data_IF_634405534161
#
_entry.id   IF_634405534161
#
_cell.length_a   1.000
_cell.length_b   1.000
_cell.length_c   1.000
_cell.angle_alpha   90.00
_cell.angle_beta   90.00
_cell.angle_gamma   90.00
#
_symmetry.space_group_name_H-M   'P 1'
#
loop_
_entity.id
_entity.type
_entity.pdbx_description
1 polymer ?
#
# COMPACT_ATOMS: atom_id res chain seq x y z
N UNK A 1 6.87 -9.57 16.97
CA UNK A 1 6.53 -11.21 15.70
C UNK A 1 6.38 -10.68 14.45
N UNK A 2 5.51 -9.37 14.03
CA UNK A 2 5.21 -8.95 12.61
C UNK A 2 6.07 -8.40 12.20
N UNK A 3 7.27 -7.64 12.55
CA UNK A 3 8.33 -7.29 11.93
C UNK A 3 9.31 -8.15 11.41
N UNK A 4 9.47 -9.64 12.28
CA UNK A 4 9.99 -10.07 11.83
C UNK A 4 9.87 -11.11 10.72
N UNK A 5 8.94 -11.53 10.61
CA UNK A 5 7.51 -12.60 9.31
C UNK A 5 8.31 -11.76 7.99
N UNK A 6 7.84 -10.17 7.80
CA UNK A 6 7.93 -9.44 6.39
C UNK A 6 9.54 -8.99 6.24
N UNK A 7 10.72 -9.75 7.26
CA UNK A 7 12.08 -9.66 6.74
C UNK A 7 12.30 -11.09 6.39
N UNK A 8 11.82 -11.85 6.57
CA UNK A 8 11.80 -13.40 6.70
C UNK A 8 11.17 -13.68 5.08
N UNK A 9 10.28 -13.02 4.60
CA UNK A 9 10.19 -12.89 2.92
C UNK A 9 10.76 -11.99 2.11
N UNK A 10 11.25 -11.41 2.75
CA UNK A 10 12.31 -10.56 1.66
C UNK A 10 13.24 -11.34 1.38
N UNK A 11 13.68 -12.18 2.82
CA UNK A 11 15.15 -12.79 2.45
C UNK A 11 14.81 -14.03 1.69
N UNK A 12 13.58 -14.35 1.39
CA UNK A 12 13.05 -15.45 0.67
C UNK A 12 13.17 -15.26 -0.99
N UNK A 13 12.82 -13.76 -1.32
CA UNK A 13 12.65 -12.94 -2.29
C UNK A 13 14.19 -13.18 -3.07
N UNK A 14 14.93 -12.67 -1.77
CA UNK A 14 16.56 -12.84 -2.51
C UNK A 14 16.80 -14.00 -2.55
N UNK A 15 17.05 -15.27 -1.78
CA UNK A 15 17.30 -16.32 -1.95
C UNK A 15 16.55 -17.13 -3.63
N UNK A 16 15.03 -16.86 -3.85
CA UNK A 16 14.68 -17.13 -5.05
C UNK A 16 15.02 -16.54 -6.25
N UNK A 17 15.68 -15.10 -6.31
CA UNK A 17 16.36 -14.91 -7.01
C UNK A 17 17.72 -14.90 -7.58
N UNK A 18 18.14 -15.04 -6.08
CA UNK A 18 19.90 -15.68 -6.35
C UNK A 18 19.82 -17.29 -6.67
N UNK A 19 19.02 -18.02 -6.57
CA UNK A 19 18.54 -18.87 -7.27
C UNK A 19 17.62 -19.59 -8.31
N UNK A 20 17.19 -18.80 -9.10
CA UNK A 20 16.18 -18.14 -9.84
C UNK A 20 16.31 -19.78 -11.32
N UNK A 21 17.77 -20.19 -11.15
CA UNK A 21 17.60 -20.88 -12.55
C UNK A 21 18.09 -22.42 -12.10
N UNK A 22 17.69 -22.50 -10.74
CA UNK A 22 17.98 -23.84 -10.18
C UNK A 22 16.38 -24.41 -10.05
N UNK A 23 16.02 -25.81 -10.17
CA UNK A 23 14.63 -26.33 -9.47
C UNK A 23 14.20 -26.14 -8.42
N UNK A 24 14.53 -25.14 -7.75
CA UNK A 24 14.23 -24.97 -6.31
C UNK A 24 12.88 -24.94 -5.64
N UNK A 25 11.90 -25.51 -4.71
CA UNK A 25 10.92 -25.74 -4.43
C UNK A 25 10.54 -24.66 -3.40
N UNK A 26 9.20 -24.16 -3.19
CA UNK A 26 8.79 -23.59 -1.89
C UNK A 26 9.24 -23.92 -0.56
N UNK A 27 9.49 -25.39 -0.67
CA UNK A 27 10.12 -26.13 1.03
C UNK A 27 11.45 -25.72 1.28
N UNK A 28 12.33 -25.78 0.24
CA UNK A 28 13.44 -25.42 0.42
C UNK A 28 13.24 -24.09 0.71
N UNK A 29 13.12 -22.90 -0.01
CA UNK A 29 12.69 -21.87 0.13
C UNK A 29 12.43 -21.46 1.99
N UNK A 30 11.13 -22.21 2.35
CA UNK A 30 10.92 -22.38 3.73
C UNK A 30 12.23 -22.47 4.53
N UNK A 31 12.96 -23.32 4.68
CA UNK A 31 14.18 -23.96 4.93
C UNK A 31 15.10 -22.99 5.36
N UNK A 32 15.29 -21.91 4.18
CA UNK A 32 16.34 -21.32 4.17
C UNK A 32 15.64 -19.80 4.95
N UNK A 33 15.01 -19.51 5.08
CA UNK A 33 14.18 -18.82 6.00
C UNK A 33 13.68 -19.33 7.43
N UNK A 34 14.22 -20.20 7.88
CA UNK A 34 13.75 -20.98 9.50
C UNK A 34 11.83 -21.06 9.34
N UNK A 35 11.49 -21.48 8.20
CA UNK A 35 10.22 -21.40 8.47
C UNK A 35 9.70 -22.96 7.77
N UNK A 36 8.08 -23.32 8.42
CA UNK A 36 7.64 -24.53 8.22
C UNK A 36 7.13 -23.77 6.63
N UNK A 37 6.99 -25.14 5.61
CA UNK A 37 6.71 -25.25 4.12
C UNK A 37 5.18 -24.60 4.27
N UNK A 38 3.91 -24.72 5.13
CA UNK A 38 2.84 -24.45 5.18
C UNK A 38 3.11 -22.91 5.59
N UNK A 39 3.76 -22.31 6.61
CA UNK A 39 3.57 -21.32 7.35
C UNK A 39 4.26 -20.08 6.18
N UNK A 40 5.61 -20.28 5.70
CA UNK A 40 6.23 -19.57 4.43
C UNK A 40 4.68 -19.68 3.40
N UNK A 41 4.22 -20.48 2.69
CA UNK A 41 3.42 -20.42 1.73
C UNK A 41 2.40 -19.51 2.05
N UNK A 42 1.70 -19.88 2.87
CA UNK A 42 0.36 -18.79 3.30
C UNK A 42 0.99 -17.11 3.72
N UNK A 43 2.14 -17.40 4.16
CA UNK A 43 2.54 -16.00 4.74
C UNK A 43 2.99 -15.21 3.61
N UNK A 44 3.55 -15.92 2.72
CA UNK A 44 4.02 -14.97 1.11
C UNK A 44 3.26 -15.39 0.56
N UNK A 45 2.42 -15.52 0.22
CA UNK A 45 0.55 -15.53 -0.39
C UNK A 45 -0.26 -14.41 -0.09
N UNK A 46 0.37 -14.05 1.16
CA UNK A 46 -0.89 -13.46 1.97
C UNK A 46 -0.28 -11.72 1.48
N UNK A 47 1.09 -12.09 1.70
CA UNK A 47 2.03 -10.42 1.56
C UNK A 47 2.43 -9.89 -0.45
N UNK A 48 2.34 -11.46 -0.91
CA UNK A 48 2.68 -10.90 -2.00
C UNK A 48 1.24 -11.06 -3.33
N UNK A 49 0.40 -11.20 -2.24
CA UNK A 49 -1.07 -11.59 -3.42
C UNK A 49 -0.85 -12.51 -4.18
N UNK A 50 0.48 -13.63 -4.63
CA UNK A 50 0.74 -14.95 -4.97
C UNK A 50 1.05 -15.77 -4.62
N UNK A 51 1.16 -16.96 -4.94
CA UNK A 51 2.30 -17.90 -4.25
C UNK A 51 4.02 -18.17 -4.88
N UNK A 52 4.60 -18.72 -4.10
CA UNK A 52 6.05 -19.17 -3.97
C UNK A 52 6.01 -19.21 -5.53
N UNK A 53 5.22 -20.19 -5.86
CA UNK A 53 5.87 -21.07 -7.15
C UNK A 53 5.39 -20.09 -8.45
N UNK A 54 4.26 -19.31 -8.26
CA UNK A 54 3.79 -18.52 -9.08
C UNK A 54 4.87 -17.21 -9.58
N UNK A 55 5.32 -16.60 -7.98
CA UNK A 55 6.19 -15.69 -8.35
C UNK A 55 7.76 -16.56 -9.36
N UNK A 56 8.31 -17.67 -8.89
CA UNK A 56 8.98 -17.83 -9.58
C UNK A 56 9.38 -18.22 -10.76
N UNK A 57 7.88 -18.49 -11.13
CA UNK A 57 7.54 -18.68 -12.56
C UNK A 57 7.51 -17.66 -13.30
N UNK A 58 6.86 -16.52 -12.76
CA UNK A 58 6.77 -15.37 -13.87
C UNK A 58 7.95 -14.92 -13.76
N UNK A 59 9.20 -15.04 -12.38
CA UNK A 59 10.39 -14.38 -12.70
C UNK A 59 11.05 -15.03 -13.72
N UNK A 60 11.26 -16.76 -14.08
CA UNK A 60 11.77 -16.93 -14.97
C UNK A 60 11.16 -16.85 -16.55
N UNK A 61 9.95 -16.47 -16.55
CA UNK A 61 9.49 -16.10 -17.36
C UNK A 61 9.70 -15.15 -18.25
N UNK A 62 9.84 -14.30 -17.38
CA UNK A 62 10.44 -12.91 -17.84
C UNK A 62 12.19 -12.81 -18.11
N UNK A 63 12.73 -13.01 -17.23
CA UNK A 63 14.40 -13.40 -17.62
C UNK A 63 13.95 -14.43 -19.04
N UNK A 64 13.23 -15.42 -19.15
CA UNK A 64 13.84 -16.33 -20.47
C UNK A 64 13.76 -15.46 -21.54
N UNK A 65 12.13 -14.39 -21.72
CA UNK A 65 11.97 -13.64 -22.81
C UNK A 65 13.07 -12.61 -22.88
N UNK A 66 13.56 -12.08 -21.60
CA UNK A 66 14.45 -10.79 -22.30
C UNK A 66 15.88 -11.65 -22.66
N UNK A 67 16.36 -12.93 -21.99
CA UNK A 67 17.39 -13.54 -22.72
C UNK A 67 17.01 -13.92 -24.37
N UNK A 68 16.03 -14.69 -24.61
CA UNK A 68 15.48 -14.60 -26.01
C UNK A 68 15.45 -13.50 -27.05
N UNK A 69 15.27 -12.28 -26.60
CA UNK A 69 15.42 -11.22 -27.20
C UNK A 69 17.43 -10.76 -27.17
N UNK A 70 17.96 -10.94 -26.38
CA UNK A 70 19.26 -10.25 -26.44
C UNK A 70 20.06 -11.23 -26.76
N UNK A 71 20.45 -12.45 -27.07
CA UNK A 71 20.79 -13.60 -26.92
C UNK A 71 20.35 -14.25 -28.48
N UNK A 72 20.84 -15.14 -28.42
CA UNK A 72 21.27 -16.39 -29.63
C UNK A 72 20.28 -17.35 -29.46
N UNK A 73 20.25 -17.86 -27.63
CA UNK A 73 19.58 -19.02 -27.22
C UNK A 73 18.35 -19.57 -27.33
N UNK A 74 18.73 -21.00 -27.93
CA UNK A 74 17.56 -21.43 -28.84
C UNK A 74 16.27 -21.69 -28.09
N UNK A 75 14.89 -22.02 -28.47
CA UNK A 75 14.12 -21.92 -26.88
C UNK A 75 14.03 -23.32 -26.50
N UNK A 76 14.70 -24.04 -27.02
CA UNK A 76 14.63 -25.71 -26.07
C UNK A 76 15.91 -25.28 -24.88
N UNK A 77 17.01 -24.92 -25.11
CA UNK A 77 17.85 -24.25 -24.16
C UNK A 77 17.53 -23.63 -23.32
N UNK A 78 16.48 -22.38 -23.53
CA UNK A 78 15.53 -21.96 -22.81
C UNK A 78 14.89 -22.33 -22.15
N UNK A 79 14.17 -23.53 -22.40
CA UNK A 79 13.21 -23.97 -21.57
C UNK A 79 13.99 -24.80 -20.75
N UNK A 80 15.13 -25.93 -20.50
CA UNK A 80 15.92 -26.44 -19.48
C UNK A 80 16.37 -25.26 -19.08
N UNK A 81 17.41 -24.15 -19.17
CA UNK A 81 17.85 -23.20 -18.48
C UNK A 81 17.10 -22.62 -16.90
N UNK A 82 15.72 -22.22 -17.70
CA UNK A 82 14.34 -22.09 -16.73
C UNK A 82 13.61 -23.11 -16.25
N UNK A 83 14.22 -24.12 -15.83
CA UNK A 83 13.57 -24.99 -15.01
C UNK A 83 12.09 -25.74 -15.61
N UNK A 84 12.50 -25.88 -17.04
CA UNK A 84 11.14 -26.76 -17.36
C UNK A 84 10.76 -27.76 -17.76
N UNK A 85 10.31 -28.84 -17.68
CA UNK A 85 10.95 -30.11 -17.78
C UNK A 85 10.63 -30.41 -19.48
N UNK A 86 10.03 -29.73 -20.18
CA UNK A 86 10.02 -29.44 -21.20
C UNK A 86 9.62 -28.19 -22.72
N UNK A 87 10.26 -28.28 -23.49
CA UNK A 87 9.97 -27.25 -23.94
C UNK A 87 8.59 -26.84 -24.61
N UNK A 88 7.56 -27.78 -24.60
CA UNK A 88 6.35 -27.77 -24.56
C UNK A 88 5.49 -26.87 -23.62
N UNK A 89 5.85 -27.28 -22.44
CA UNK A 89 5.78 -26.89 -21.12
C UNK A 89 5.79 -25.28 -21.27
N UNK A 90 7.05 -25.55 -21.39
CA UNK A 90 7.98 -23.81 -21.55
C UNK A 90 6.79 -23.13 -22.20
N UNK A 91 7.04 -23.50 -23.64
CA UNK A 91 6.04 -22.86 -24.36
C UNK A 91 5.13 -22.22 -24.37
N UNK A 92 4.00 -22.97 -23.48
CA UNK A 92 2.46 -23.34 -23.41
C UNK A 92 2.60 -22.15 -22.48
N UNK A 93 3.40 -22.12 -21.33
CA UNK A 93 3.40 -21.43 -19.95
C UNK A 93 4.48 -19.64 -20.67
N UNK A 94 4.97 -19.57 -21.34
CA UNK A 94 5.26 -18.48 -21.79
C UNK A 94 4.10 -17.75 -22.97
N UNK A 95 3.32 -18.32 -23.46
CA UNK A 95 2.60 -18.13 -24.52
C UNK A 95 0.95 -17.21 -23.80
N UNK A 96 0.84 -18.07 -22.33
CA UNK A 96 -0.13 -17.85 -21.57
C UNK A 96 0.01 -16.26 -20.93
N UNK A 97 1.55 -16.11 -20.65
CA UNK A 97 2.01 -15.32 -19.78
C UNK A 97 2.28 -14.06 -20.62
N UNK A 98 3.01 -13.79 -21.50
CA UNK A 98 3.40 -12.89 -22.75
C UNK A 98 2.46 -12.51 -23.85
N UNK A 99 1.45 -13.35 -23.82
CA UNK A 99 0.60 -13.80 -24.56
C UNK A 99 1.28 -13.98 -26.18
N UNK A 100 2.51 -14.25 -26.53
CA UNK A 100 3.42 -14.39 -27.81
C UNK A 100 3.90 -15.33 -27.38
N UNK A 101 4.22 -16.21 -28.49
CA UNK A 101 5.32 -17.35 -28.72
C UNK A 101 6.31 -17.39 -28.28
N UNK A 102 7.43 -18.11 -27.75
CA UNK A 102 9.16 -17.88 -27.97
C UNK A 102 9.64 -17.31 -28.82
N UNK A 103 9.28 -18.01 -29.62
CA UNK A 103 9.91 -18.01 -31.26
C UNK A 103 9.38 -16.10 -31.67
N UNK A 104 8.39 -15.74 -31.49
CA UNK A 104 7.95 -14.12 -32.26
C UNK A 104 8.66 -13.39 -30.85
N UNK A 105 8.86 -14.25 -29.71
CA UNK A 105 9.54 -12.99 -28.22
C UNK A 105 11.22 -12.72 -29.04
N UNK A 106 11.30 -13.53 -30.14
CA UNK A 106 13.01 -13.59 -30.77
C UNK A 106 12.92 -12.25 -31.59
N UNK A 107 12.09 -12.00 -31.99
CA UNK A 107 11.73 -10.76 -33.04
C UNK A 107 12.12 -9.77 -32.31
N UNK A 108 12.95 -8.67 -33.18
CA UNK A 108 12.91 -7.11 -32.70
C UNK A 108 12.11 -6.66 -32.67
N UNK A 109 11.50 -5.92 -31.16
CA UNK A 109 10.54 -5.41 -30.64
C UNK A 109 9.16 -5.95 -30.35
N UNK A 110 9.21 -7.30 -30.30
CA UNK A 110 8.20 -8.52 -30.26
C UNK A 110 7.73 -7.71 -28.37
N UNK A 111 6.66 -7.21 -28.22
CA UNK A 111 6.09 -6.86 -26.86
C UNK A 111 5.81 -8.24 -25.87
N UNK A 112 6.59 -7.75 -24.55
CA UNK A 112 6.87 -9.13 -23.52
C UNK A 112 5.99 -8.22 -22.14
N UNK A 113 5.08 -8.97 -21.70
CA UNK A 113 5.01 -8.65 -20.29
C UNK A 113 6.44 -9.01 -19.45
N UNK A 114 6.90 -8.40 -18.29
CA UNK A 114 7.60 -8.19 -17.21
C UNK A 114 7.20 -8.07 -15.89
N UNK A 115 7.61 -9.34 -15.49
CA UNK A 115 7.39 -8.97 -13.93
C UNK A 115 8.63 -8.74 -13.46
N UNK A 116 9.29 -7.79 -12.55
CA UNK A 116 9.89 -7.43 -11.49
C UNK A 116 10.08 -8.22 -10.39
N UNK A 117 11.37 -8.44 -9.86
CA UNK A 117 11.36 -8.55 -8.41
C UNK A 117 10.57 -7.96 -7.51
N UNK A 118 9.82 -8.51 -6.98
CA UNK A 118 9.28 -7.83 -5.64
C UNK A 118 10.05 -7.25 -4.36
N UNK A 119 9.75 -5.98 -3.99
CA UNK A 119 10.55 -5.74 -2.95
C UNK A 119 9.72 -4.68 -1.78
N UNK A 120 9.81 -5.69 -0.56
CA UNK A 120 8.55 -4.97 0.07
C UNK A 120 9.38 -3.83 0.99
N UNK A 121 8.44 -2.66 0.60
CA UNK A 121 8.88 -1.21 1.42
C UNK A 121 7.75 -1.27 2.71
N UNK A 122 8.56 -1.03 4.14
CA UNK A 122 7.63 -0.53 5.11
C UNK A 122 7.83 0.43 5.75
N UNK A 123 6.92 1.22 5.32
CA UNK A 123 6.67 2.51 5.80
C UNK A 123 6.18 2.18 7.16
N UNK A 124 7.11 3.10 8.32
CA UNK A 124 6.28 3.46 9.75
C UNK A 124 5.50 4.59 9.57
N UNK A 125 4.80 5.14 9.36
CA UNK A 125 4.06 6.76 9.99
C UNK A 125 3.84 6.73 11.15
N UNK A 126 3.97 7.67 11.62
CA UNK A 126 3.90 7.99 13.11
C UNK A 126 4.80 8.15 14.32
N UNK A 127 5.58 8.22 15.56
CA UNK A 127 6.38 8.07 16.27
C UNK A 127 6.98 9.30 15.96
N UNK A 128 6.54 10.61 15.73
CA UNK A 128 7.37 12.04 15.84
C UNK A 128 6.98 12.19 17.23
N UNK A 129 7.93 12.17 17.88
CA UNK A 129 8.34 12.84 19.36
C UNK A 129 7.23 14.67 18.77
N UNK A 130 5.50 13.96 19.43
CA UNK A 130 5.45 16.11 19.42
C UNK A 130 5.71 16.30 20.84
N UNK A 131 6.15 17.10 20.67
CA UNK A 131 6.56 18.19 22.12
C UNK A 131 4.69 18.88 22.37
N UNK A 132 5.06 18.24 23.06
CA UNK A 132 2.80 18.47 23.52
C UNK A 132 3.01 19.22 25.07
N UNK A 133 2.32 20.25 25.53
CA UNK A 133 2.45 21.34 26.40
C UNK A 133 0.78 21.21 26.45
N UNK A 134 0.95 20.73 28.09
CA UNK A 134 -0.61 20.60 28.41
C UNK A 134 -0.61 22.07 29.17
N UNK A 135 -1.90 22.98 28.97
CA UNK A 135 -2.37 24.21 29.48
C UNK A 135 -3.63 24.20 30.32
N UNK A 136 -4.07 24.49 31.12
CA UNK A 136 -4.88 24.54 31.94
C UNK A 136 -5.80 25.47 31.04
N UNK A 137 -6.90 25.49 31.42
CA UNK A 137 -7.59 26.48 30.79
C UNK A 137 -9.00 26.89 31.11
N UNK A 138 -9.45 27.62 31.65
CA UNK A 138 -10.71 27.77 32.20
C UNK A 138 -12.20 27.09 31.19
N UNK A 139 -13.26 26.93 31.57
CA UNK A 139 -14.13 26.89 30.18
C UNK A 139 -14.47 27.92 29.28
N UNK A 140 -14.84 27.70 28.13
CA UNK A 140 -14.74 28.72 27.08
C UNK A 140 -15.96 28.08 26.47
N UNK A 141 -16.59 28.85 26.07
CA UNK A 141 -17.80 28.63 25.27
C UNK A 141 -17.21 28.87 23.38
N UNK A 142 -17.53 28.30 22.97
CA UNK A 142 -17.04 28.19 21.07
C UNK A 142 -18.79 28.52 20.18
N UNK A 143 -18.84 29.25 19.45
CA UNK A 143 -19.42 29.23 17.80
C UNK A 143 -18.65 28.61 17.11
N UNK A 144 -19.42 27.42 16.14
CA UNK A 144 -18.98 26.68 15.23
C UNK A 144 -19.39 26.34 14.00
N UNK A 145 -19.57 25.99 13.12
CA UNK A 145 -20.17 25.28 11.92
C UNK A 145 -19.99 24.23 12.33
N UNK A 146 -20.85 23.25 12.08
CA UNK A 146 -20.85 21.85 12.56
C UNK A 146 -21.36 21.08 11.22
N UNK A 147 -20.46 19.94 10.90
CA UNK A 147 -21.27 18.50 10.36
C UNK A 147 -20.58 17.24 11.47
N UNK A 148 -21.79 16.36 10.21
CA UNK A 148 -21.72 15.38 11.03
C UNK A 148 -20.87 14.38 10.00
N UNK A 149 -19.61 13.23 10.34
CA UNK A 149 -18.88 12.90 9.81
C UNK A 149 -18.83 11.29 10.13
N UNK A 150 -19.01 10.13 9.01
CA UNK A 150 -18.99 8.76 9.92
C UNK A 150 -17.46 8.62 11.02
N UNK A 151 -17.87 7.34 11.90
CA UNK A 151 -16.40 7.50 12.63
C UNK A 151 -15.79 5.85 11.80
N UNK A 152 -16.44 5.59 10.94
CA UNK A 152 -15.64 4.32 10.37
C UNK A 152 -14.19 5.04 9.36
N UNK A 153 -12.66 4.77 10.01
CA UNK A 153 -11.80 5.14 9.22
C UNK A 153 -12.20 4.61 8.01
N UNK A 154 -11.89 5.32 7.15
CA UNK A 154 -11.76 5.40 5.64
C UNK A 154 -10.33 4.69 5.41
N UNK A 155 -10.36 3.49 4.71
CA UNK A 155 -9.13 2.78 3.94
C UNK A 155 -8.77 3.74 2.87
N UNK A 156 -9.69 4.46 2.46
CA UNK A 156 -9.52 5.18 0.97
C UNK A 156 -8.10 6.29 1.29
N UNK A 157 -7.25 6.11 0.90
CA UNK A 157 -6.15 7.50 1.00
C UNK A 157 -6.59 8.58 0.49
N UNK A 158 -7.61 8.60 -0.39
CA UNK A 158 -8.17 9.56 -1.36
C UNK A 158 -9.54 10.27 0.09
N UNK A 159 -9.91 9.93 1.15
CA UNK A 159 -10.65 10.35 2.14
C UNK A 159 -10.38 12.48 3.13
N UNK A 160 -11.09 13.21 1.47
CA UNK A 160 -10.66 15.12 2.07
C UNK A 160 -12.19 15.24 2.66
N UNK A 161 -13.14 14.50 3.05
CA UNK A 161 -14.42 15.23 3.86
C UNK A 161 -14.22 15.65 4.93
N UNK A 162 -12.58 16.15 5.96
CA UNK A 162 -12.58 17.43 6.80
C UNK A 162 -11.99 18.51 5.98
N UNK A 163 -11.03 18.10 5.09
CA UNK A 163 -10.36 19.44 4.05
C UNK A 163 -11.49 19.91 2.99
N UNK A 164 -12.49 19.11 2.48
CA UNK A 164 -13.77 19.47 1.92
C UNK A 164 -14.63 20.14 2.46
N UNK A 165 -14.82 19.95 3.46
CA UNK A 165 -15.74 20.75 4.36
C UNK A 165 -15.12 22.63 4.69
N UNK A 166 -13.89 22.54 5.33
CA UNK A 166 -13.42 23.59 5.28
C UNK A 166 -13.35 24.47 3.93
N UNK A 167 -12.86 23.55 3.26
CA UNK A 167 -13.13 24.40 1.91
C UNK A 167 -14.36 24.93 1.46
N UNK A 168 -15.83 24.13 1.76
CA UNK A 168 -16.92 24.47 1.37
C UNK A 168 -17.45 25.66 2.61
N UNK A 169 -16.64 25.55 3.44
CA UNK A 169 -16.97 26.90 4.43
C UNK A 169 -16.03 28.36 3.88
N UNK A 170 -15.08 27.77 3.43
CA UNK A 170 -14.50 29.02 2.69
C UNK A 170 -14.45 29.62 1.86
N UNK A 171 -15.22 29.08 0.69
CA UNK A 171 -15.96 29.35 -0.63
C UNK A 171 -16.94 30.03 -0.15
N UNK A 172 -17.84 29.49 0.42
CA UNK A 172 -19.52 30.21 1.41
C UNK A 172 -19.45 31.20 1.92
N UNK A 173 -17.95 31.97 2.86
CA UNK A 173 -17.84 33.05 3.17
C UNK A 173 -18.52 32.91 4.53
N UNK A 174 -18.17 31.86 5.05
CA UNK A 174 -19.15 31.29 6.39
C UNK A 174 -18.33 31.69 7.52
N UNK A 175 -16.70 32.07 7.50
CA UNK A 175 -16.14 31.82 8.22
C UNK A 175 -15.72 32.84 8.47
N UNK A 176 -15.96 34.15 7.50
CA UNK A 176 -15.29 35.50 8.10
C UNK A 176 -16.56 36.13 8.92
N UNK A 177 -17.37 36.27 9.04
CA UNK A 177 -18.62 36.15 9.82
C UNK A 177 -17.84 35.52 11.30
N UNK A 178 -17.78 34.84 11.70
CA UNK A 178 -17.29 33.97 12.63
C UNK A 178 -15.96 34.50 13.40
N UNK A 179 -15.31 34.88 12.51
CA UNK A 179 -14.43 35.79 13.07
C UNK A 179 -14.55 37.12 13.37
N UNK A 180 -15.29 37.70 13.83
CA UNK A 180 -15.72 38.52 13.56
C UNK A 180 -16.52 38.94 15.57
N UNK A 181 -17.41 37.25 15.51
CA UNK A 181 -17.41 37.29 17.06
C UNK A 181 -16.54 36.48 17.77
N UNK A 182 -15.24 36.68 18.29
CA UNK A 182 -14.06 36.08 18.33
C UNK A 182 -13.59 37.21 19.96
N UNK A 183 -13.58 36.64 20.89
CA UNK A 183 -13.14 37.33 22.09
C UNK A 183 -11.90 37.45 22.61
N UNK A 184 -11.14 36.45 21.39
CA UNK A 184 -9.94 35.81 22.62
C UNK A 184 -8.46 36.92 21.68
N UNK A 185 -8.82 37.89 21.04
CA UNK A 185 -7.96 38.26 20.35
C UNK A 185 -7.11 38.06 19.69
N UNK A 186 -7.06 36.41 19.13
CA UNK A 186 -6.25 35.87 18.64
C UNK A 186 -6.90 35.35 16.80
N UNK A 187 -5.65 35.00 16.11
CA UNK A 187 -6.58 34.63 14.94
C UNK A 187 -7.04 33.42 14.73
N UNK A 188 -6.47 32.47 15.46
CA UNK A 188 -6.91 31.20 15.44
C UNK A 188 -8.08 30.67 14.85
N UNK A 189 -8.63 29.65 14.07
CA UNK A 189 -9.87 28.86 14.13
C UNK A 189 -9.83 27.66 14.89
N UNK A 190 -10.72 26.75 15.48
CA UNK A 190 -10.21 26.20 16.18
C UNK A 190 -11.12 24.93 14.98
N UNK A 191 -10.68 23.69 15.47
CA UNK A 191 -11.41 22.37 14.86
C UNK A 191 -11.51 21.72 15.91
N UNK A 192 -12.74 21.60 16.17
CA UNK A 192 -13.96 20.45 17.52
C UNK A 192 -14.35 19.59 17.25
N UNK A 193 -14.07 18.73 17.71
CA UNK A 193 -14.89 17.22 17.56
C UNK A 193 -15.35 17.07 18.73
N UNK A 194 -16.80 16.60 18.24
CA UNK A 194 -17.85 16.38 19.59
C UNK A 194 -18.45 14.62 19.08
N UNK A 195 -19.05 13.70 20.39
CA UNK A 195 -19.85 12.90 19.74
C UNK A 195 -21.18 13.49 19.42
N UNK A 196 -21.71 12.56 18.35
CA UNK A 196 -22.89 12.98 17.71
C UNK A 196 -23.96 12.34 18.77
N UNK A 197 -24.71 12.91 19.34
CA UNK A 197 -25.59 13.09 20.79
C UNK A 197 -26.56 12.05 20.23
N UNK A 198 -26.83 10.89 19.57
CA UNK A 198 -27.56 9.78 18.96
C UNK A 198 -27.43 9.03 18.41
N UNK A 199 -25.95 9.36 17.63
CA UNK A 199 -25.67 8.38 16.62
C UNK A 199 -23.89 7.76 16.96
N UNK A 200 -23.82 6.36 17.68
CA UNK A 200 -22.32 5.91 17.44
C UNK A 200 -21.40 5.90 16.74
N UNK A 201 -22.18 5.97 14.91
CA UNK A 201 -21.49 6.16 13.46
C UNK A 201 -20.87 6.98 13.85
N UNK A 202 -21.47 8.22 14.09
CA UNK A 202 -21.26 9.37 13.67
C UNK A 202 -20.22 10.27 14.54
N UNK A 203 -19.54 11.26 14.22
CA UNK A 203 -18.89 12.20 15.00
C UNK A 203 -19.15 13.72 14.23
N UNK A 204 -19.22 14.80 15.41
CA UNK A 204 -19.41 16.50 14.55
C UNK A 204 -18.16 16.85 14.93
N UNK A 205 -17.93 17.32 13.59
CA UNK A 205 -16.75 18.09 13.74
C UNK A 205 -16.72 19.73 13.26
N UNK A 206 -16.40 20.42 13.53
CA UNK A 206 -16.96 21.92 13.98
C UNK A 206 -15.73 22.52 13.45
N UNK A 207 -15.92 23.71 13.02
CA UNK A 207 -14.79 24.94 12.40
C UNK A 207 -15.83 25.92 13.34
N UNK A 208 -14.51 26.24 14.57
CA UNK A 208 -15.21 27.70 15.73
C UNK A 208 -14.32 28.25 15.82
N UNK A 209 -15.01 29.51 16.45
CA UNK A 209 -14.13 30.48 17.15
C UNK A 209 -14.80 30.23 18.49
N UNK A 210 -13.24 31.41 19.57
CA UNK A 210 -13.63 30.70 20.97
C UNK A 210 -14.60 32.48 21.28
N UNK A 211 -15.78 32.56 21.80
CA UNK A 211 -16.49 33.27 22.49
C UNK A 211 -16.39 33.63 23.84
N UNK A 212 -16.87 34.98 24.11
CA UNK A 212 -17.10 35.68 24.98
C UNK A 212 -18.59 34.51 26.07
N UNK A 213 -18.61 34.19 27.51
CA UNK A 213 -19.99 34.15 27.92
C UNK A 213 -21.03 34.83 27.67
N UNK A 214 -20.81 36.10 27.60
CA UNK A 214 -22.19 36.92 27.04
C UNK A 214 -22.63 36.63 25.89
N UNK A 215 -21.93 35.85 24.93
CA UNK A 215 -22.04 35.72 23.48
C UNK A 215 -23.63 34.84 23.15
N UNK A 216 -24.57 35.69 22.70
CA UNK A 216 -25.34 34.97 22.36
C UNK A 216 -25.98 34.51 20.58
#
# INVERSE_FOLDING_TARGET
VRNMSIQLIQQAICYMEEHIYEDIGYAEVARCVHMSSYNFHRTFSFIAGMTPNEYLRKRRLTLAAQELQTTDISVIDAAYKYCYESPESFSKAFSRFHGSTPKQAKQKGAKLHLFNPLVIKITLEGGSVMDYRMEHRDSQKFIALVKAFPNEISTDDNDHSIPDFWAECDEKKLIEPMRQLRSDGKKDLYGLCSPAKKDEKHFNYGIGVAVDENTD
#
